data_IF_484534636415
#
_entry.id   IF_484534636415
#
_cell.length_a   1.000
_cell.length_b   1.000
_cell.length_c   1.000
_cell.angle_alpha   90.00
_cell.angle_beta   90.00
_cell.angle_gamma   90.00
#
_symmetry.space_group_name_H-M   'P 1'
#
loop_
_entity.id
_entity.type
_entity.pdbx_description
1 polymer ?
#
# COMPACT_ATOMS: atom_id res chain seq x y z
N UNK A 1 -4.57 -4.97 8.41
CA UNK A 1 -3.38 -4.49 7.32
C UNK A 1 -2.45 -3.73 8.38
N UNK A 2 -1.06 -4.17 8.07
CA UNK A 2 0.27 -3.87 8.25
C UNK A 2 1.08 -3.59 7.07
N UNK A 3 1.64 -2.82 7.00
CA UNK A 3 2.99 -2.67 6.35
C UNK A 3 4.34 -3.53 7.20
N UNK A 4 4.94 -4.38 6.62
CA UNK A 4 6.47 -5.06 7.48
C UNK A 4 7.44 -4.33 6.23
N UNK A 5 8.89 -4.55 7.20
CA UNK A 5 9.98 -3.91 5.76
C UNK A 5 9.98 -4.54 4.88
N UNK A 6 9.55 -5.82 4.91
CA UNK A 6 9.85 -6.76 3.67
C UNK A 6 8.81 -6.48 2.80
N UNK A 7 7.11 -5.94 3.37
CA UNK A 7 6.11 -5.56 2.33
C UNK A 7 6.61 -4.39 1.94
N UNK A 8 7.35 -3.46 2.59
CA UNK A 8 8.28 -2.27 1.71
C UNK A 8 8.46 -2.30 0.61
N UNK A 9 9.86 -3.10 0.50
CA UNK A 9 10.77 -3.61 -0.07
C UNK A 9 10.30 -4.49 -1.35
N UNK A 10 9.34 -5.12 -1.30
CA UNK A 10 8.52 -5.97 -2.17
C UNK A 10 7.60 -4.77 -2.85
N UNK A 11 7.32 -3.77 -2.50
CA UNK A 11 6.28 -2.86 -3.20
C UNK A 11 7.55 -1.72 -3.61
N UNK A 12 8.74 -0.96 -2.85
CA UNK A 12 9.69 -0.54 -3.71
C UNK A 12 9.75 -0.93 -5.48
N UNK A 13 10.26 -2.34 -5.16
CA UNK A 13 10.44 -3.71 -6.22
C UNK A 13 9.35 -3.48 -7.12
N UNK A 14 8.20 -3.40 -7.02
CA UNK A 14 7.30 -3.64 -7.86
C UNK A 14 6.28 -2.43 -8.64
N UNK A 15 6.47 -1.17 -7.54
CA UNK A 15 6.77 -0.26 -8.32
C UNK A 15 7.75 0.59 -8.65
N UNK A 16 9.12 0.41 -8.81
CA UNK A 16 10.13 0.79 -9.54
C UNK A 16 10.77 1.74 -8.45
N UNK A 17 10.58 2.24 -7.36
CA UNK A 17 10.71 3.32 -7.01
C UNK A 17 12.38 3.28 -6.06
N UNK A 18 13.10 3.76 -6.26
CA UNK A 18 14.49 4.16 -5.95
C UNK A 18 14.59 4.21 -4.11
N UNK A 19 13.35 4.34 -3.54
CA UNK A 19 13.66 4.04 -2.08
C UNK A 19 12.18 4.62 -1.47
N UNK A 20 11.82 4.35 -0.26
CA UNK A 20 10.95 4.18 0.74
C UNK A 20 10.17 5.78 0.79
N UNK A 21 11.39 6.39 0.69
CA UNK A 21 11.21 8.47 0.89
C UNK A 21 10.66 8.50 -1.12
N UNK A 22 10.84 8.52 -1.91
CA UNK A 22 10.21 8.36 -2.98
C UNK A 22 8.71 7.46 -3.49
N UNK A 23 8.38 6.44 -2.50
CA UNK A 23 7.43 6.14 -3.01
C UNK A 23 6.14 6.80 -1.97
N UNK A 24 6.73 7.42 -0.37
CA UNK A 24 5.99 8.27 0.19
C UNK A 24 5.52 9.60 -0.20
N UNK A 25 6.32 10.59 -1.26
CA UNK A 25 6.40 11.22 -1.58
C UNK A 25 5.71 11.35 -3.37
N UNK A 26 5.42 10.38 -3.87
CA UNK A 26 4.56 9.64 -4.69
C UNK A 26 2.95 9.76 -4.26
N UNK A 27 2.91 8.98 -3.63
CA UNK A 27 1.27 9.09 -2.39
C UNK A 27 1.04 10.01 -2.03
N UNK A 28 1.62 10.97 -1.74
CA UNK A 28 1.34 12.06 -1.36
C UNK A 28 1.53 13.09 -2.29
N UNK A 29 1.69 13.17 -3.00
CA UNK A 29 1.68 14.25 -4.57
C UNK A 29 0.56 13.59 -4.93
N UNK A 30 -0.10 12.40 -4.69
CA UNK A 30 -1.44 11.88 -6.03
C UNK A 30 -1.11 11.57 -7.02
N UNK A 31 0.58 11.42 -7.16
CA UNK A 31 1.04 10.85 -8.29
C UNK A 31 0.98 9.21 -8.25
N UNK A 32 0.01 8.33 -7.92
CA UNK A 32 -0.21 7.15 -8.15
C UNK A 32 -1.52 7.08 -8.96
N UNK A 33 -1.40 5.89 -9.70
CA UNK A 33 -2.61 4.87 -10.54
C UNK A 33 -3.32 4.05 -9.40
N UNK A 34 -4.41 3.16 -10.45
CA UNK A 34 -5.19 2.32 -9.49
C UNK A 34 -4.52 0.94 -9.20
N UNK A 35 -3.32 0.86 -10.22
CA UNK A 35 -2.61 -0.20 -9.68
C UNK A 35 -1.51 -0.21 -8.81
N UNK A 36 -1.07 0.83 -8.67
CA UNK A 36 -0.16 1.23 -7.41
C UNK A 36 -0.91 1.35 -6.24
N UNK A 37 -2.55 1.50 -5.96
CA UNK A 37 -3.29 1.65 -4.77
C UNK A 37 -3.60 0.19 -4.55
N UNK A 38 -3.75 -0.57 -5.00
CA UNK A 38 -3.81 -2.30 -5.47
C UNK A 38 -2.71 -2.79 -4.93
N UNK A 39 -0.92 -2.56 -5.53
CA UNK A 39 -0.10 -3.36 -4.88
C UNK A 39 0.35 -2.45 -3.58
N UNK A 40 0.25 -1.50 -3.27
CA UNK A 40 0.04 -1.13 -1.72
C UNK A 40 -1.19 -1.76 -0.39
N UNK A 41 -2.18 -1.67 -0.70
CA UNK A 41 -3.33 -2.50 -0.28
C UNK A 41 -2.69 -4.39 0.10
N UNK A 42 -2.33 -4.84 -1.12
CA UNK A 42 -1.91 -6.48 -1.02
C UNK A 42 -0.48 -6.55 -0.24
N UNK A 43 0.51 -5.36 -0.29
CA UNK A 43 1.50 -4.96 0.40
C UNK A 43 0.65 -4.94 2.04
N UNK A 44 0.09 -4.82 2.28
CA UNK A 44 -0.74 -3.98 3.48
C UNK A 44 -1.45 -5.40 3.82
N UNK A 45 -2.32 -6.10 3.41
CA UNK A 45 -2.81 -7.65 3.48
C UNK A 45 -1.85 -8.82 3.82
N UNK A 46 -0.75 -8.70 3.16
CA UNK A 46 0.31 -9.61 2.84
C UNK A 46 1.19 -9.33 4.55
N UNK A 47 1.47 -8.02 4.70
CA UNK A 47 2.06 -7.90 6.21
C UNK A 47 1.32 -8.29 7.22
N UNK A 48 -0.09 -7.89 7.35
CA UNK A 48 -1.04 -8.48 8.34
C UNK A 48 -1.03 -10.09 8.41
N UNK A 49 -0.87 -10.32 7.69
CA UNK A 49 -0.71 -12.28 7.54
C UNK A 49 -1.83 -12.66 7.34
N UNK A 50 -2.36 -11.88 6.04
CA UNK A 50 -3.60 -12.26 5.47
C UNK A 50 -3.14 -12.76 4.36
N UNK A 51 -3.70 -14.39 4.52
CA UNK A 51 -3.84 -15.38 3.27
C UNK A 51 -4.46 -15.27 2.41
N UNK A 52 -3.95 -14.11 1.19
CA UNK A 52 -5.01 -13.81 0.29
C UNK A 52 -4.41 -14.57 -1.20
N UNK A 53 -4.69 -15.43 -2.15
CA UNK A 53 -4.54 -15.74 -3.64
C UNK A 53 -3.96 -14.35 -4.25
N UNK A 54 -2.66 -14.50 -5.13
CA UNK A 54 -2.34 -13.12 -6.11
C UNK A 54 -3.31 -13.05 -7.10
N UNK A 55 -3.42 -12.01 -7.52
CA UNK A 55 -4.48 -10.84 -7.87
C UNK A 55 -6.16 -11.00 -7.64
N UNK A 56 -5.84 -11.40 -6.42
CA UNK A 56 -7.03 -11.54 -6.06
C UNK A 56 -8.46 -10.21 -5.55
N UNK A 57 -7.50 -9.32 -5.36
CA UNK A 57 -7.48 -8.05 -5.51
C UNK A 57 -8.13 -7.25 -6.56
N UNK A 58 -7.46 -7.58 -7.53
CA UNK A 58 -7.55 -7.32 -9.11
C UNK A 58 -9.21 -7.38 -9.26
N UNK A 59 -10.11 -8.44 -8.92
CA UNK A 59 -11.12 -8.60 -9.22
C UNK A 59 -12.12 -8.70 -8.10
N UNK A 60 -11.76 -7.87 -6.92
CA UNK A 60 -12.23 -7.61 -5.55
C UNK A 60 -13.06 -6.14 -5.61
N UNK A 61 -14.35 -6.35 -5.14
CA UNK A 61 -15.37 -5.03 -5.48
C UNK A 61 -14.67 -4.66 -3.89
N UNK A 62 -14.30 -2.97 -3.84
CA UNK A 62 -13.55 -2.41 -2.97
C UNK A 62 -15.13 -1.83 -2.01
N UNK A 63 -15.54 -2.06 -0.77
CA UNK A 63 -16.71 -0.89 -0.81
C UNK A 63 -16.33 0.19 -0.41
N UNK A 64 -16.92 1.30 -1.00
CA UNK A 64 -17.11 3.03 -1.15
C UNK A 64 -16.01 3.37 -2.07
N UNK A 65 -15.79 1.57 -2.84
CA UNK A 65 -15.28 2.26 -4.54
C UNK A 65 -13.87 2.60 -4.92
N UNK A 66 -13.40 2.98 -5.62
CA UNK A 66 -11.73 3.32 -5.80
C UNK A 66 -11.50 4.26 -4.71
N UNK A 67 -12.03 5.61 -4.31
CA UNK A 67 -11.37 6.22 -3.48
C UNK A 67 -11.56 6.23 -2.16
N UNK A 68 -11.91 5.11 -1.42
CA UNK A 68 -11.95 4.39 -0.44
C UNK A 68 -10.52 3.56 -0.23
N UNK A 69 -10.86 2.77 -1.41
CA UNK A 69 -9.20 1.92 -1.82
C UNK A 69 -7.91 3.13 -1.44
N UNK A 70 -8.10 4.30 -2.22
CA UNK A 70 -6.82 5.28 -1.96
C UNK A 70 -6.80 5.67 -0.68
N UNK A 71 -7.81 6.12 -0.01
CA UNK A 71 -7.82 6.70 1.20
C UNK A 71 -7.53 5.39 2.20
N UNK A 72 -7.67 4.25 1.64
CA UNK A 72 -7.09 3.32 2.96
C UNK A 72 -5.45 2.73 2.74
N UNK A 73 -5.19 2.84 1.44
CA UNK A 73 -3.53 2.94 0.92
C UNK A 73 -2.62 4.23 2.21
N UNK A 74 -2.86 5.40 1.53
CA UNK A 74 -2.49 6.34 2.29
C UNK A 74 -2.80 6.25 4.10
N UNK A 75 -3.74 5.67 4.28
CA UNK A 75 -3.99 5.37 5.81
C UNK A 75 -2.95 4.40 5.98
N UNK A 76 -2.61 3.53 5.23
CA UNK A 76 -1.65 2.29 5.37
C UNK A 76 -0.22 2.73 5.54
N UNK A 77 -0.23 3.39 4.83
CA UNK A 77 1.28 4.45 4.54
C UNK A 77 1.77 5.34 5.44
N UNK A 78 0.78 6.15 5.81
CA UNK A 78 0.84 7.21 7.12
C UNK A 78 1.71 6.09 8.48
N UNK A 79 0.81 4.86 8.57
CA UNK A 79 0.78 4.45 10.08
C UNK A 79 1.92 3.60 9.95
N UNK A 80 2.67 3.42 8.87
CA UNK A 80 4.06 2.36 8.78
C UNK A 80 5.06 3.23 9.32
N UNK A 81 5.13 4.78 8.90
CA UNK A 81 5.74 5.66 9.02
C UNK A 81 5.60 6.72 10.32
N UNK A 82 4.36 6.67 11.49
CA UNK A 82 4.24 7.58 12.15
C UNK A 82 5.35 6.70 13.17
N UNK A 83 5.99 7.25 13.86
CA UNK A 83 6.83 6.78 14.96
C UNK A 83 5.96 7.08 16.08
N UNK A 84 5.58 5.52 16.67
CA UNK A 84 5.15 5.80 18.05
C UNK A 84 5.80 6.70 19.04
N UNK A 85 4.74 7.99 19.25
CA UNK A 85 5.41 8.56 20.63
C UNK A 85 5.40 7.75 21.97
N UNK A 86 6.47 7.47 22.55
CA UNK A 86 6.77 6.96 23.50
C UNK A 86 6.88 7.76 24.64
#
# INVERSE_FOLDING_TARGET
MRLTLGALAELEAGLNEKSIVSLVERFEGQAFSSRDVLALLEAGLKGGRCDLPEGTLQHAEIAGGPMAAAKAAAELLARAFVVPQT
#
